data_IF_217325601521
#
_entry.id   IF_217325601521
#
_cell.length_a   1.000
_cell.length_b   1.000
_cell.length_c   1.000
_cell.angle_alpha   90.00
_cell.angle_beta   90.00
_cell.angle_gamma   90.00
#
_symmetry.space_group_name_H-M   'P 1'
#
loop_
_entity.id
_entity.type
_entity.pdbx_description
1 polymer ?
#
# COMPACT_ATOMS: atom_id res chain seq x y z
N UNK A 1 -13.87 15.50 -23.35
CA UNK A 1 -13.89 14.69 -22.78
C UNK A 1 -13.08 13.95 -22.75
N UNK A 2 -12.00 13.20 -21.69
CA UNK A 2 -11.45 11.80 -22.25
C UNK A 2 -12.28 10.98 -21.89
N UNK A 3 -12.02 10.19 -22.94
CA UNK A 3 -12.47 8.54 -23.42
C UNK A 3 -11.29 7.69 -22.82
N UNK A 4 -11.00 7.05 -21.61
CA UNK A 4 -9.99 6.28 -21.08
C UNK A 4 -10.26 4.92 -22.02
N UNK A 5 -9.20 4.21 -22.45
CA UNK A 5 -9.47 3.13 -23.06
C UNK A 5 -9.69 1.74 -21.93
N UNK A 6 -8.71 2.20 -20.59
CA UNK A 6 -8.59 1.42 -19.58
C UNK A 6 -8.73 2.23 -18.38
N UNK A 7 -9.65 2.07 -17.26
CA UNK A 7 -9.44 2.43 -16.10
C UNK A 7 -9.18 1.30 -14.82
N UNK A 8 -8.17 1.26 -14.27
CA UNK A 8 -8.56 0.49 -12.69
C UNK A 8 -8.50 1.40 -11.50
N UNK A 9 -9.27 0.39 -10.72
CA UNK A 9 -9.48 1.19 -9.54
C UNK A 9 -8.74 0.33 -8.10
N UNK A 10 -8.61 1.36 -7.42
CA UNK A 10 -7.61 0.53 -6.01
C UNK A 10 -8.81 0.19 -4.79
N UNK A 11 -9.40 -1.09 -4.64
CA UNK A 11 -9.92 -1.19 -3.87
C UNK A 11 -9.75 -1.65 -2.51
N UNK A 12 -10.37 -0.66 -1.19
CA UNK A 12 -9.94 -0.86 0.08
C UNK A 12 -10.87 -0.96 0.73
N UNK A 13 -11.13 -0.93 2.03
CA UNK A 13 -12.99 -1.38 2.78
C UNK A 13 -13.50 0.39 2.76
N UNK A 14 -12.45 1.17 2.90
CA UNK A 14 -12.78 2.70 3.08
C UNK A 14 -13.51 3.61 1.48
N UNK A 15 -13.59 2.86 0.86
CA UNK A 15 -13.98 3.17 -0.87
C UNK A 15 -14.56 2.13 -1.50
N UNK A 16 -14.68 1.15 -1.38
CA UNK A 16 -15.52 -0.34 -1.73
C UNK A 16 -16.93 0.14 -2.21
N UNK A 17 -17.50 0.86 -0.96
CA UNK A 17 -18.94 1.03 -1.05
C UNK A 17 -19.00 2.07 -2.48
N UNK A 18 -18.20 3.12 -2.38
CA UNK A 18 -18.29 3.98 -3.61
C UNK A 18 -17.85 3.79 -5.29
N UNK A 19 -16.83 2.52 -5.14
CA UNK A 19 -16.75 1.88 -6.32
C UNK A 19 -17.67 1.16 -6.75
N UNK A 20 -18.17 0.18 -5.61
CA UNK A 20 -19.21 -0.52 -6.03
C UNK A 20 -20.56 0.34 -7.00
N UNK A 21 -20.78 1.04 -6.24
CA UNK A 21 -21.50 2.11 -7.02
C UNK A 21 -21.23 3.22 -8.38
N UNK A 22 -19.66 3.26 -8.47
CA UNK A 22 -19.46 3.80 -9.81
C UNK A 22 -19.56 2.57 -11.24
N UNK A 23 -19.37 1.62 -10.61
CA UNK A 23 -18.89 0.21 -11.56
C UNK A 23 -20.51 0.28 -12.14
N UNK A 24 -21.63 0.17 -11.21
CA UNK A 24 -22.62 0.34 -12.03
C UNK A 24 -23.17 1.57 -13.00
N UNK A 25 -22.86 2.29 -13.01
CA UNK A 25 -23.54 3.90 -13.34
C UNK A 25 -21.69 3.77 -14.90
N UNK A 26 -20.73 3.37 -14.45
CA UNK A 26 -19.77 3.75 -15.69
C UNK A 26 -19.30 3.01 -17.04
N UNK A 27 -20.49 1.79 -16.90
CA UNK A 27 -20.66 1.56 -18.05
C UNK A 27 -21.72 2.14 -19.30
N UNK A 28 -22.30 2.76 -18.63
CA UNK A 28 -23.56 3.82 -19.55
C UNK A 28 -22.88 5.23 -20.22
N UNK A 29 -21.91 5.49 -19.15
CA UNK A 29 -20.71 6.29 -19.81
C UNK A 29 -19.98 6.23 -20.78
N UNK A 30 -19.35 4.99 -20.43
CA UNK A 30 -17.90 4.68 -20.81
C UNK A 30 -18.23 3.43 -21.43
N UNK A 31 -18.83 3.28 -22.62
CA UNK A 31 -19.64 1.55 -23.04
C UNK A 31 -18.24 0.81 -23.21
N UNK A 32 -17.30 1.18 -24.22
CA UNK A 32 -15.93 0.57 -24.44
C UNK A 32 -14.72 0.93 -23.48
N UNK A 33 -14.70 1.28 -22.55
CA UNK A 33 -13.72 1.31 -21.59
C UNK A 33 -13.26 -0.45 -20.44
N UNK A 34 -12.09 -0.47 -20.57
CA UNK A 34 -12.06 -1.91 -19.76
C UNK A 34 -11.72 -1.10 -18.71
N UNK A 35 -12.65 -2.32 -17.62
CA UNK A 35 -12.53 -1.89 -16.26
C UNK A 35 -11.20 -3.26 -15.45
N UNK A 36 -10.63 -2.78 -14.43
CA UNK A 36 -10.05 -3.44 -13.89
C UNK A 36 -9.61 -2.75 -12.43
N UNK A 37 -9.51 -4.25 -11.58
CA UNK A 37 -9.99 -3.90 -9.62
C UNK A 37 -8.63 -3.98 -9.42
N UNK A 38 -8.32 -3.90 -8.20
CA UNK A 38 -6.94 -4.13 -7.57
C UNK A 38 -7.16 -4.15 -5.84
N UNK A 39 -6.55 -4.53 -4.97
CA UNK A 39 -5.91 -4.37 -4.13
C UNK A 39 -7.21 -4.94 -3.19
N UNK A 40 -6.86 -4.86 -1.90
CA UNK A 40 -6.79 -5.57 -0.46
C UNK A 40 -8.65 -6.52 -0.85
N UNK A 41 -9.13 -5.45 -0.78
CA UNK A 41 -10.56 -5.63 -0.56
C UNK A 41 -11.30 -6.29 -1.86
N UNK A 42 -10.85 -7.26 -2.97
CA UNK A 42 -11.13 -7.15 -4.19
C UNK A 42 -10.21 -8.54 -4.39
N UNK A 43 -9.37 -8.98 -3.55
CA UNK A 43 -8.19 -10.29 -3.70
C UNK A 43 -9.04 -11.60 -3.72
N UNK A 44 -9.61 -11.48 -2.56
CA UNK A 44 -10.02 -12.89 -1.96
C UNK A 44 -11.42 -13.65 -2.51
N UNK A 45 -12.32 -13.15 -3.15
CA UNK A 45 -13.31 -13.40 -3.97
C UNK A 45 -13.21 -13.21 -5.17
N UNK A 46 -12.54 -12.75 -5.85
CA UNK A 46 -12.39 -12.63 -7.14
C UNK A 46 -13.86 -13.12 -8.27
N UNK A 47 -13.51 -14.45 -7.85
CA UNK A 47 -14.57 -14.77 -9.10
C UNK A 47 -16.33 -14.54 -8.43
N UNK A 48 -16.54 -14.39 -7.45
CA UNK A 48 -17.97 -14.07 -6.70
C UNK A 48 -18.01 -12.61 -7.26
N UNK A 49 -17.13 -11.39 -7.35
CA UNK A 49 -17.28 -10.03 -7.85
C UNK A 49 -17.31 -10.07 -9.13
N UNK A 50 -16.50 -11.15 -9.59
CA UNK A 50 -16.90 -11.25 -11.68
C UNK A 50 -18.24 -11.11 -11.90
N UNK A 51 -18.95 -12.50 -11.31
CA UNK A 51 -20.05 -12.72 -11.38
C UNK A 51 -21.56 -11.31 -10.94
N UNK A 52 -20.73 -10.77 -10.13
CA UNK A 52 -21.25 -9.51 -9.52
C UNK A 52 -21.36 -8.03 -10.39
N UNK A 53 -20.37 -8.16 -10.81
CA UNK A 53 -19.96 -7.16 -12.09
C UNK A 53 -19.14 -7.58 -13.03
N UNK A 54 -20.16 -8.30 -13.95
CA UNK A 54 -20.07 -9.11 -14.97
C UNK A 54 -19.08 -7.88 -16.27
N UNK A 55 -19.19 -6.57 -16.04
CA UNK A 55 -18.19 -4.96 -16.76
C UNK A 55 -17.47 -5.11 -16.44
N UNK A 56 -16.32 -6.36 -15.45
CA UNK A 56 -15.34 -5.95 -14.73
C UNK A 56 -14.47 -6.64 -15.82
N UNK A 57 -13.36 -6.50 -16.45
CA UNK A 57 -12.22 -7.32 -17.20
C UNK A 57 -11.66 -8.27 -16.48
N UNK A 58 -11.29 -7.60 -15.51
CA UNK A 58 -10.02 -8.80 -14.43
C UNK A 58 -10.07 -8.20 -13.04
N UNK A 59 -9.44 -9.08 -12.15
CA UNK A 59 -9.24 -8.35 -10.95
C UNK A 59 -7.46 -8.47 -10.92
N UNK A 60 -6.93 -7.67 -10.22
CA UNK A 60 -5.48 -8.16 -10.04
C UNK A 60 -5.28 -8.60 -8.66
N UNK A 61 -4.83 -9.23 -8.06
CA UNK A 61 -4.58 -10.48 -6.79
C UNK A 61 -3.37 -10.28 -6.70
N UNK A 62 -3.13 -9.82 -5.22
CA UNK A 62 -1.77 -9.62 -4.45
C UNK A 62 -1.21 -9.05 -4.64
N UNK A 63 0.34 -8.49 -5.11
CA UNK A 63 0.95 -7.24 -5.17
C UNK A 63 0.83 -6.71 -6.85
N UNK A 64 0.46 -5.75 -7.12
CA UNK A 64 -0.15 -5.08 -8.40
C UNK A 64 0.53 -4.39 -9.10
N UNK A 65 2.09 -4.32 -8.76
CA UNK A 65 2.75 -2.97 -9.23
C UNK A 65 3.71 -4.22 -10.49
N UNK A 66 4.10 -4.96 -10.45
CA UNK A 66 4.30 -6.17 -12.19
C UNK A 66 3.10 -6.44 -12.92
N UNK A 67 2.06 -6.90 -11.99
CA UNK A 67 0.55 -7.43 -12.68
C UNK A 67 0.33 -6.03 -13.63
N UNK A 68 0.08 -5.55 -12.44
CA UNK A 68 -0.16 -3.64 -13.43
C UNK A 68 0.47 -3.18 -14.91
N UNK A 69 1.95 -3.48 -14.30
CA UNK A 69 2.89 -3.16 -15.58
C UNK A 69 2.34 -3.78 -17.39
N UNK A 70 2.58 -5.38 -16.77
CA UNK A 70 2.26 -5.98 -17.81
C UNK A 70 0.76 -6.13 -18.39
N UNK A 71 -0.29 -5.97 -17.58
CA UNK A 71 -1.45 -5.39 -18.44
C UNK A 71 -1.14 -4.13 -19.14
N UNK A 72 -0.85 -3.16 -18.71
CA UNK A 72 -0.52 -1.98 -18.95
C UNK A 72 0.60 -2.32 -20.79
N UNK A 73 1.84 -2.79 -20.66
CA UNK A 73 1.95 -3.04 -21.52
C UNK A 73 1.43 -4.02 -22.32
N UNK A 74 0.58 -5.08 -22.36
CA UNK A 74 -0.28 -5.44 -23.29
C UNK A 74 -1.43 -4.78 -24.07
N UNK A 75 -1.82 -3.54 -23.41
CA UNK A 75 -2.58 -2.70 -24.11
C UNK A 75 -1.79 -1.73 -24.76
N UNK A 76 -0.95 -1.33 -24.25
CA UNK A 76 0.47 -0.80 -25.49
C UNK A 76 0.66 -1.45 -26.54
N UNK A 77 0.65 -2.49 -26.93
CA UNK A 77 1.30 -3.56 -27.61
C UNK A 77 -0.02 -3.52 -28.84
N UNK A 78 -1.27 -3.87 -28.09
CA UNK A 78 -2.40 -3.70 -28.81
C UNK A 78 -2.30 -2.78 -29.48
N UNK A 79 -2.58 -1.37 -29.07
CA UNK A 79 -2.19 -0.04 -30.25
C UNK A 79 -1.31 0.03 -31.38
N UNK A 80 0.17 -0.71 -30.45
CA UNK A 80 0.93 -0.71 -31.70
C UNK A 80 0.70 -1.48 -32.81
N UNK A 81 0.19 -2.57 -32.82
CA UNK A 81 -0.31 -3.70 -33.46
C UNK A 81 -1.60 -2.97 -34.56
N UNK A 82 -2.16 -2.27 -34.14
CA UNK A 82 -3.92 -1.77 -34.71
C UNK A 82 -3.17 -0.50 -35.32
N UNK A 83 -2.19 0.19 -35.71
CA UNK A 83 -1.74 0.86 -36.49
C UNK A 83 -2.77 1.96 -35.93
N UNK A 84 -3.39 2.83 -35.31
CA UNK A 84 -4.25 3.74 -34.43
C UNK A 84 -2.87 4.63 -34.14
N UNK A 85 -2.43 5.07 -35.03
CA UNK A 85 -2.05 6.54 -34.81
C UNK A 85 -3.19 7.48 -35.05
N UNK A 86 -3.40 8.33 -34.17
CA UNK A 86 -4.37 9.27 -33.77
C UNK A 86 -5.47 9.83 -35.55
N UNK A 87 -6.74 9.19 -35.59
CA UNK A 87 -7.17 9.53 -36.70
C UNK A 87 -8.59 9.65 -35.49
N UNK A 88 -9.19 10.73 -35.62
CA UNK A 88 -10.46 11.32 -35.12
C UNK A 88 -11.46 10.17 -36.16
N UNK A 89 -12.60 9.38 -35.53
CA UNK A 89 -13.52 8.51 -36.01
C UNK A 89 -14.45 9.77 -36.41
N UNK A 90 -14.98 9.62 -37.27
CA UNK A 90 -16.13 10.99 -37.88
C UNK A 90 -17.06 10.19 -37.65
N UNK A 91 -18.46 10.74 -37.51
CA UNK A 91 -19.75 10.49 -36.80
C UNK A 91 -21.12 10.13 -37.64
N UNK A 92 -20.70 8.63 -38.00
CA UNK A 92 -22.08 8.54 -38.75
C UNK A 92 -21.68 7.00 -38.82
N UNK A 93 -22.57 5.89 -37.33
CA UNK A 93 -22.53 5.05 -37.57
C UNK A 93 -23.25 4.58 -35.82
N UNK A 94 -24.54 4.93 -35.42
CA UNK A 94 -24.55 4.58 -34.02
C UNK A 94 -25.73 3.51 -33.82
N UNK A 95 -26.11 2.74 -34.79
CA UNK A 95 -27.35 2.21 -34.91
C UNK A 95 -27.16 0.64 -35.06
N UNK A 96 -25.79 0.07 -35.10
CA UNK A 96 -25.52 -1.24 -35.26
C UNK A 96 -24.83 -2.10 -34.51
N UNK A 97 -24.19 -1.34 -33.21
CA UNK A 97 -23.40 -2.56 -32.58
C UNK A 97 -24.10 -2.56 -30.94
N UNK A 98 -25.16 -2.91 -31.09
CA UNK A 98 -25.69 -3.03 -29.87
C UNK A 98 -25.94 -4.79 -29.21
N UNK A 99 -25.24 -5.86 -29.83
CA UNK A 99 -25.35 -7.06 -30.04
C UNK A 99 -24.40 -8.15 -29.37
N UNK A 100 -23.42 -7.19 -28.96
CA UNK A 100 -22.06 -8.56 -29.03
C UNK A 100 -21.12 -7.86 -27.71
N UNK A 101 -21.36 -8.06 -26.40
CA UNK A 101 -21.13 -7.69 -25.18
C UNK A 101 -20.28 -8.52 -24.53
N UNK A 102 -19.78 -9.52 -25.57
CA UNK A 102 -18.63 -10.50 -24.66
C UNK A 102 -17.19 -9.92 -24.92
N UNK A 103 -16.84 -9.21 -24.52
CA UNK A 103 -15.05 -8.15 -23.91
C UNK A 103 -14.41 -9.08 -25.16
N UNK A 104 -14.93 -9.22 -26.86
CA UNK A 104 -13.26 -9.45 -27.55
C UNK A 104 -13.11 -7.96 -28.16
N UNK A 105 -11.93 -7.81 -28.19
CA UNK A 105 -11.23 -6.70 -28.93
C UNK A 105 -10.50 -7.34 -30.01
N UNK A 106 -10.60 -7.04 -31.34
CA UNK A 106 -10.31 -7.94 -32.26
C UNK A 106 -10.27 -9.73 -32.32
N UNK A 107 -11.09 -9.72 -31.84
CA UNK A 107 -11.94 -11.24 -32.13
C UNK A 107 -11.28 -12.13 -30.92
N UNK A 108 -10.49 -11.52 -30.18
CA UNK A 108 -10.31 -12.45 -28.93
C UNK A 108 -10.44 -11.89 -27.61
N UNK A 109 -10.71 -13.58 -26.71
CA UNK A 109 -11.52 -13.13 -25.75
C UNK A 109 -10.35 -12.50 -24.83
N UNK A 110 -11.29 -12.39 -23.36
CA UNK A 110 -10.18 -11.54 -22.01
C UNK A 110 -9.27 -12.74 -21.70
N UNK A 111 -9.45 -14.03 -21.55
CA UNK A 111 -8.19 -15.24 -21.29
C UNK A 111 -7.18 -15.25 -22.04
N UNK A 112 -7.65 -15.12 -23.53
CA UNK A 112 -6.72 -15.48 -24.74
C UNK A 112 -6.00 -13.82 -24.79
N UNK A 113 -6.15 -13.00 -24.24
CA UNK A 113 -4.78 -11.66 -24.34
C UNK A 113 -4.48 -11.59 -23.46
N UNK A 114 -5.45 -12.37 -21.88
CA UNK A 114 -3.89 -11.91 -20.18
C UNK A 114 -4.19 -12.82 -19.66
N UNK A 115 -4.53 -14.12 -20.44
CA UNK A 115 -4.24 -15.44 -19.35
C UNK A 115 -3.06 -16.04 -19.14
N UNK A 116 -2.02 -15.34 -20.02
CA UNK A 116 -0.58 -15.39 -19.76
C UNK A 116 0.36 -14.60 -18.21
N UNK A 117 -0.70 -13.62 -18.33
CA UNK A 117 -0.62 -12.73 -16.85
C UNK A 117 -0.54 -13.56 -15.85
N UNK A 118 0.71 -13.36 -15.15
CA UNK A 118 0.34 -13.94 -13.23
C UNK A 118 0.12 -13.15 -12.73
N UNK A 119 -1.24 -13.87 -11.38
CA UNK A 119 -1.61 -13.29 -10.36
C UNK A 119 -3.53 -12.09 -10.65
N UNK A 120 -3.62 -12.46 -11.98
CA UNK A 120 -4.96 -11.89 -12.12
C UNK A 120 -5.99 -13.09 -11.88
N UNK A 121 -7.30 -12.18 -11.51
CA UNK A 121 -8.86 -13.48 -12.01
C UNK A 121 -9.40 -12.40 -12.83
N UNK A 122 -10.01 -13.71 -13.91
CA UNK A 122 -10.53 -13.34 -15.03
C UNK A 122 -12.06 -14.40 -14.80
N UNK A 123 -13.04 -13.94 -15.97
CA UNK A 123 -14.24 -14.65 -15.63
C UNK A 123 -13.88 -16.53 -15.86
N UNK A 124 -12.74 -16.52 -16.65
CA UNK A 124 -12.43 -17.86 -17.10
C UNK A 124 -11.65 -18.77 -15.65
N UNK A 125 -11.55 -18.01 -14.84
CA UNK A 125 -10.86 -18.52 -13.11
C UNK A 125 -9.28 -17.79 -12.97
N UNK A 126 -8.63 -18.11 -12.12
CA UNK A 126 -7.54 -17.54 -11.72
C UNK A 126 -6.17 -17.97 -12.86
N UNK A 127 -5.75 -17.13 -13.00
CA UNK A 127 -3.66 -17.61 -13.52
C UNK A 127 -3.41 -17.96 -12.88
N UNK A 128 -1.64 -18.12 -13.11
CA UNK A 128 -0.76 -18.07 -12.57
C UNK A 128 -0.88 -17.62 -10.97
N UNK A 129 -0.57 -17.43 -9.97
CA UNK A 129 -0.34 -16.68 -8.44
C UNK A 129 1.28 -16.36 -9.23
N UNK A 130 1.07 -14.96 -8.76
CA UNK A 130 2.38 -14.12 -9.20
C UNK A 130 3.50 -14.50 -8.02
N UNK A 131 5.02 -14.12 -7.99
CA UNK A 131 5.73 -14.75 -6.91
C UNK A 131 6.19 -13.29 -6.71
N UNK A 132 6.25 -12.53 -5.18
CA UNK A 132 6.17 -11.83 -4.21
C UNK A 132 7.36 -11.08 -4.65
N UNK A 133 7.30 -9.24 -5.12
CA UNK A 133 8.16 -8.90 -5.40
C UNK A 133 9.03 -8.13 -4.86
N UNK A 134 10.43 -8.34 -5.76
CA UNK A 134 11.69 -7.86 -4.91
C UNK A 134 11.56 -6.38 -4.45
N UNK A 135 11.67 -5.73 -3.68
CA UNK A 135 11.19 -4.56 -3.50
C UNK A 135 12.61 -3.29 -3.71
N UNK A 136 13.39 -4.26 -4.14
CA UNK A 136 14.62 -2.98 -4.45
C UNK A 136 14.25 -3.40 -6.14
N UNK A 137 13.58 -3.48 -6.89
CA UNK A 137 13.29 -3.29 -8.62
C UNK A 137 11.95 -2.03 -8.50
N UNK A 138 11.68 -1.91 -7.47
CA UNK A 138 10.65 -0.95 -7.70
C UNK A 138 11.10 0.34 -8.09
N UNK A 139 10.31 1.10 -8.69
CA UNK A 139 11.14 2.60 -9.29
C UNK A 139 11.01 3.18 -8.14
N UNK A 140 11.98 4.47 -8.50
CA UNK A 140 11.46 5.41 -7.43
C UNK A 140 10.82 6.61 -8.04
N UNK A 141 9.60 7.13 -7.21
CA UNK A 141 8.37 7.58 -7.72
C UNK A 141 8.54 9.19 -7.42
N UNK A 142 9.56 9.29 -6.98
CA UNK A 142 9.69 10.92 -6.50
C UNK A 142 10.24 11.81 -7.29
N UNK A 143 10.84 11.22 -8.51
CA UNK A 143 12.42 11.70 -9.27
C UNK A 143 11.55 13.46 -9.59
N UNK A 144 10.27 13.95 -9.76
CA UNK A 144 9.84 15.06 -9.72
C UNK A 144 8.96 15.23 -8.39
N UNK A 145 9.23 16.38 -7.72
CA UNK A 145 8.91 16.92 -6.65
C UNK A 145 7.42 17.96 -6.62
N UNK A 146 7.49 18.16 -8.18
CA UNK A 146 6.53 19.65 -8.02
C UNK A 146 5.12 19.32 -7.79
N UNK A 147 4.66 18.25 -8.30
CA UNK A 147 3.20 17.38 -7.64
C UNK A 147 3.34 17.16 -6.25
N UNK A 148 4.30 16.93 -5.53
CA UNK A 148 4.13 16.97 -4.19
C UNK A 148 4.48 18.04 -3.47
N UNK A 149 4.59 18.69 -3.83
CA UNK A 149 4.29 20.61 -2.85
C UNK A 149 3.29 20.51 -1.92
N UNK A 150 3.99 20.40 -0.39
CA UNK A 150 3.18 20.77 0.83
C UNK A 150 2.34 19.37 0.68
N UNK A 151 2.97 17.88 0.39
CA UNK A 151 1.77 16.73 0.71
C UNK A 151 3.26 16.09 1.22
N UNK A 152 2.29 15.22 2.23
CA UNK A 152 3.19 13.59 3.11
C UNK A 152 3.52 13.32 1.87
N UNK A 153 4.88 12.84 1.80
CA UNK A 153 5.64 11.35 0.69
C UNK A 153 5.08 10.16 2.24
N UNK A 154 4.57 9.39 1.08
CA UNK A 154 4.75 7.86 1.96
C UNK A 154 5.95 6.97 0.98
N UNK A 155 6.79 6.36 2.06
CA UNK A 155 7.75 5.94 1.65
C UNK A 155 8.19 4.51 2.04
N UNK A 156 8.32 3.52 1.55
CA UNK A 156 8.44 2.06 1.77
C UNK A 156 9.90 1.42 1.81
N UNK A 157 10.16 0.88 3.09
CA UNK A 157 11.44 0.23 2.75
C UNK A 157 11.52 -1.49 3.59
N UNK A 158 10.19 -1.92 4.10
CA UNK A 158 10.24 -2.77 4.00
C UNK A 158 8.63 -3.61 3.74
N UNK A 159 8.38 -4.88 3.25
CA UNK A 159 6.97 -4.93 3.03
C UNK A 159 6.73 -6.50 3.71
N UNK A 160 5.54 -6.92 4.66
CA UNK A 160 5.32 -7.62 5.84
C UNK A 160 5.38 -7.41 7.05
N UNK A 161 4.79 -8.02 7.60
CA UNK A 161 4.54 -7.92 9.53
C UNK A 161 4.90 -9.07 10.08
N UNK A 162 5.68 -9.33 10.99
CA UNK A 162 6.12 -10.46 11.90
C UNK A 162 5.33 -11.42 12.72
N UNK A 163 4.52 -10.20 13.31
CA UNK A 163 3.08 -10.48 14.00
C UNK A 163 1.37 -10.97 13.28
N UNK A 164 1.06 -11.40 14.13
CA UNK A 164 -0.09 -12.04 14.06
C UNK A 164 -1.73 -11.58 14.54
N UNK A 165 -1.31 -10.08 14.43
CA UNK A 165 -2.70 -9.41 14.77
C UNK A 165 -3.85 -9.51 13.91
N UNK A 166 -5.09 -10.63 14.85
CA UNK A 166 -6.06 -11.44 14.29
C UNK A 166 -7.10 -10.22 13.08
N UNK A 167 -7.02 -8.81 13.64
CA UNK A 167 -7.47 -7.50 13.31
C UNK A 167 -6.84 -7.15 12.16
N UNK A 168 -5.36 -7.51 11.74
CA UNK A 168 -4.44 -6.45 11.19
C UNK A 168 -4.47 -7.59 9.70
N UNK A 169 -4.67 -6.68 8.47
CA UNK A 169 -4.59 -7.19 7.39
C UNK A 169 -2.88 -7.89 7.45
N UNK A 170 -2.01 -6.75 7.33
CA UNK A 170 -0.48 -7.40 7.33
C UNK A 170 -0.15 -8.31 7.85
N UNK A 171 -1.32 -9.11 9.00
CA UNK A 171 -0.63 -10.41 9.44
C UNK A 171 -0.73 -11.92 8.12
N UNK A 172 -1.17 -11.46 7.35
CA UNK A 172 -1.28 -12.13 6.18
C UNK A 172 0.18 -12.52 5.46
N UNK A 173 0.89 -11.62 5.32
CA UNK A 173 2.15 -11.64 4.33
C UNK A 173 3.15 -11.72 6.06
N UNK A 174 3.43 -12.84 5.97
CA UNK A 174 4.19 -12.70 7.66
C UNK A 174 5.65 -12.64 7.61
N UNK A 175 6.41 -12.46 6.20
CA UNK A 175 7.85 -12.48 5.89
C UNK A 175 8.20 -11.37 5.03
N UNK A 176 8.57 -10.65 6.52
CA UNK A 176 9.31 -9.26 5.85
C UNK A 176 10.51 -9.34 4.52
N UNK A 177 10.52 -8.70 3.58
CA UNK A 177 11.30 -7.89 2.99
C UNK A 177 11.42 -6.54 2.99
N UNK A 178 13.07 -6.61 2.75
CA UNK A 178 14.11 -5.20 3.14
C UNK A 178 14.36 -5.36 1.71
N UNK A 179 14.23 -3.82 1.33
CA UNK A 179 14.88 -2.77 0.44
C UNK A 179 16.10 -3.06 0.71
N UNK A 180 16.77 -3.01 -0.21
CA UNK A 180 18.39 -2.81 -0.44
C UNK A 180 18.75 -1.61 0.57
N UNK A 181 19.81 -1.70 1.27
CA UNK A 181 20.39 -0.36 2.12
C UNK A 181 20.39 0.69 1.83
N UNK A 182 21.60 0.09 0.33
CA UNK A 182 22.25 1.69 -0.22
C UNK A 182 21.01 2.20 -1.18
N UNK A 183 19.98 1.40 -1.66
CA UNK A 183 18.80 2.43 -2.29
C UNK A 183 18.08 3.03 -1.42
N UNK A 184 17.88 2.73 -0.22
CA UNK A 184 16.82 3.36 0.42
C UNK A 184 17.72 4.71 1.01
N UNK A 185 19.04 4.26 1.39
CA UNK A 185 20.09 5.81 1.49
C UNK A 185 19.71 6.69 0.25
N UNK A 186 20.35 5.94 -0.85
CA UNK A 186 20.21 7.43 -1.91
C UNK A 186 19.02 8.00 -1.94
N UNK A 187 17.81 7.34 -2.12
CA UNK A 187 16.04 8.20 -1.99
C UNK A 187 16.20 9.08 -0.66
N UNK A 188 16.75 8.27 0.17
CA UNK A 188 16.72 9.65 1.90
C UNK A 188 17.34 10.89 1.24
N UNK A 189 18.57 10.61 0.46
CA UNK A 189 18.92 11.72 0.41
C UNK A 189 18.90 12.42 -0.52
N UNK A 190 17.99 12.08 -1.55
CA UNK A 190 16.93 13.06 -2.03
C UNK A 190 16.17 13.98 -1.33
N UNK A 191 15.33 13.09 -0.56
CA UNK A 191 14.19 13.89 0.01
C UNK A 191 14.72 15.12 0.76
N UNK A 192 16.08 14.44 1.28
CA UNK A 192 16.97 15.80 2.13
C UNK A 192 17.47 16.75 1.51
N UNK A 193 17.78 16.57 0.45
CA UNK A 193 18.26 17.28 -0.96
C UNK A 193 17.34 18.44 -1.17
N UNK A 194 16.15 17.62 -1.29
CA UNK A 194 14.65 18.28 -1.93
C UNK A 194 14.27 19.23 -0.55
N UNK A 195 14.37 18.93 0.53
CA UNK A 195 14.05 19.87 1.91
C UNK A 195 12.49 19.49 2.10
N UNK A 196 12.04 17.96 1.29
CA UNK A 196 11.02 17.76 2.00
C UNK A 196 10.22 17.53 3.60
N UNK A 197 9.26 18.18 3.85
CA UNK A 197 8.72 18.49 4.89
C UNK A 197 8.67 17.40 5.80
N UNK A 198 8.04 16.25 5.05
CA UNK A 198 7.64 14.77 5.98
C UNK A 198 7.29 13.86 4.93
N UNK A 199 8.06 12.87 5.46
CA UNK A 199 8.17 11.31 4.40
C UNK A 199 7.72 10.86 5.57
N UNK A 200 6.47 10.22 5.53
CA UNK A 200 5.66 8.76 6.26
C UNK A 200 5.96 7.35 5.73
N UNK A 201 7.53 6.87 6.42
CA UNK A 201 7.32 5.25 5.95
C UNK A 201 6.31 4.57 6.27
N UNK A 202 5.99 3.71 5.32
CA UNK A 202 4.46 2.78 5.55
C UNK A 202 5.00 1.31 5.74
N UNK A 203 5.85 1.45 6.33
CA UNK A 203 6.63 -0.03 6.66
C UNK A 203 5.56 -0.12 8.55
N UNK A 204 5.54 -1.77 7.53
CA UNK A 204 4.19 -2.14 9.59
C UNK A 204 4.70 -2.17 10.63
N UNK A 205 5.74 -2.36 10.81
CA UNK A 205 6.85 -2.29 11.79
C UNK A 205 8.00 -2.52 11.71
N UNK A 206 8.38 -1.21 11.48
CA UNK A 206 9.60 -0.40 11.17
C UNK A 206 10.50 -0.88 11.29
N UNK A 207 11.33 -1.19 12.83
CA UNK A 207 11.66 -1.91 13.57
C UNK A 207 12.12 -3.40 13.63
N UNK A 208 11.58 -3.92 13.13
CA UNK A 208 11.18 -5.49 13.26
C UNK A 208 12.56 -5.98 12.69
N UNK A 209 13.06 -5.32 11.83
CA UNK A 209 14.76 -5.77 11.68
C UNK A 209 15.75 -4.50 12.22
N UNK A 210 16.11 -4.71 13.20
CA UNK A 210 17.07 -4.18 14.10
C UNK A 210 17.98 -3.22 12.82
N UNK A 211 18.98 -4.28 12.30
CA UNK A 211 19.93 -3.72 11.63
C UNK A 211 19.22 -2.67 10.73
N UNK A 212 18.42 -2.66 9.82
CA UNK A 212 17.91 -2.20 9.01
C UNK A 212 17.26 -0.98 9.62
N UNK A 213 16.75 -0.41 10.63
CA UNK A 213 16.10 0.17 11.68
C UNK A 213 17.37 1.19 11.87
N UNK A 214 18.32 0.74 12.83
CA UNK A 214 19.53 1.09 13.20
C UNK A 214 20.33 2.35 11.55
N UNK A 215 20.57 1.45 10.73
CA UNK A 215 21.48 2.41 9.25
C UNK A 215 20.55 3.18 9.26
N UNK A 216 18.98 3.06 8.52
CA UNK A 216 18.24 4.56 8.17
C UNK A 216 17.97 5.66 9.29
N UNK A 217 17.87 4.80 10.28
CA UNK A 217 17.46 5.89 11.44
C UNK A 217 19.47 6.64 11.98
N UNK A 218 21.05 6.09 11.79
CA UNK A 218 21.76 6.48 11.35
C UNK A 218 22.21 7.39 10.63
N UNK A 219 21.77 7.08 9.10
CA UNK A 219 21.65 7.90 8.12
C UNK A 219 20.86 9.16 8.08
N UNK A 220 20.05 9.05 8.82
CA UNK A 220 19.36 10.13 8.87
C UNK A 220 19.56 11.22 10.00
N UNK A 221 19.83 10.91 11.21
CA UNK A 221 20.71 11.69 12.26
C UNK A 221 22.30 12.55 11.91
N UNK A 222 22.90 11.87 10.50
CA UNK A 222 23.99 12.02 10.13
C UNK A 222 23.48 13.03 9.17
N UNK A 223 22.84 12.74 8.14
CA UNK A 223 22.59 13.73 7.37
C UNK A 223 21.27 14.74 7.10
N UNK A 224 21.07 15.16 8.52
CA UNK A 224 19.69 16.17 8.95
C UNK A 224 20.19 16.97 8.60
N UNK A 225 19.18 17.69 7.75
CA UNK A 225 19.09 19.13 7.13
C UNK A 225 18.61 20.49 7.78
N UNK A 226 17.78 20.07 9.12
CA UNK A 226 17.02 20.66 9.92
C UNK A 226 15.63 21.01 9.23
N UNK A 227 15.12 20.44 8.31
CA UNK A 227 13.77 20.47 8.06
C UNK A 227 13.07 19.66 8.07
N UNK A 228 14.04 18.16 7.45
CA UNK A 228 12.60 17.09 6.99
C UNK A 228 12.49 16.35 7.96
N UNK A 229 10.82 16.04 8.08
CA UNK A 229 10.72 14.93 9.64
C UNK A 229 9.79 13.86 9.19
N UNK A 230 10.68 12.97 9.62
CA UNK A 230 10.29 11.23 9.55
C UNK A 230 9.63 10.53 10.48
N UNK A 231 8.48 9.90 9.77
CA UNK A 231 7.23 9.51 10.56
C UNK A 231 7.81 7.61 10.42
N UNK A 232 7.28 6.95 11.60
CA UNK A 232 7.88 5.65 11.82
C UNK A 232 6.43 4.99 12.27
N UNK A 233 6.29 3.88 12.13
CA UNK A 233 5.16 2.84 12.05
C UNK A 233 6.21 1.99 12.99
N UNK A 234 6.36 1.35 14.48
CA UNK A 234 7.29 1.06 15.57
C UNK A 234 6.54 0.40 16.60
N UNK A 235 7.24 -0.87 16.73
CA UNK A 235 6.59 -1.73 18.09
C UNK A 235 8.14 -1.29 18.98
N UNK A 236 7.34 -0.68 20.28
CA UNK A 236 8.83 0.05 21.27
C UNK A 236 8.48 -0.79 22.21
N UNK A 237 7.85 -1.91 22.53
CA UNK A 237 8.48 -2.79 23.48
C UNK A 237 10.06 -3.83 22.88
N UNK A 238 9.89 -4.13 21.43
CA UNK A 238 11.27 -4.52 20.92
C UNK A 238 12.68 -3.39 21.07
N UNK A 239 12.12 -2.08 20.64
CA UNK A 239 13.60 -1.21 20.82
C UNK A 239 14.69 -1.86 21.70
N UNK A 240 15.20 -1.57 21.62
CA UNK A 240 17.19 -1.82 21.70
C UNK A 240 17.73 -0.89 22.97
N UNK A 241 18.77 -0.39 23.89
CA UNK A 241 19.52 0.68 24.30
C UNK A 241 19.94 1.74 23.18
N UNK A 242 20.84 0.86 22.52
CA UNK A 242 20.99 1.60 21.49
C UNK A 242 20.47 2.57 20.53
N UNK A 243 19.34 1.59 20.28
CA UNK A 243 18.47 2.17 19.29
C UNK A 243 17.60 3.74 20.05
N UNK A 244 17.45 3.66 21.57
CA UNK A 244 16.90 4.24 22.36
C UNK A 244 17.78 5.98 22.58
N UNK A 245 19.09 5.44 22.42
CA UNK A 245 20.59 5.97 23.11
C UNK A 245 20.77 6.85 21.69
N UNK A 246 20.43 6.27 19.93
CA UNK A 246 20.19 7.28 19.26
C UNK A 246 19.57 8.24 18.93
N UNK A 247 18.36 7.61 18.78
CA UNK A 247 16.74 8.37 18.74
C UNK A 247 16.61 9.69 20.16
N UNK A 248 16.97 9.79 20.92
CA UNK A 248 17.62 10.78 22.28
C UNK A 248 18.26 11.86 21.54
N UNK A 249 19.33 10.95 20.41
CA UNK A 249 20.18 12.40 20.11
C UNK A 249 19.89 13.41 18.65
N UNK A 250 18.54 12.35 18.71
CA UNK A 250 17.79 13.83 17.69
C UNK A 250 17.62 14.62 17.83
N UNK A 251 17.17 15.69 16.72
CA UNK A 251 16.55 17.34 16.94
C UNK A 251 15.07 16.89 17.26
N UNK A 252 14.92 18.31 18.01
CA UNK A 252 13.91 17.88 18.18
C UNK A 252 12.59 18.29 16.81
N UNK A 253 11.72 17.48 16.16
CA UNK A 253 10.95 17.76 15.63
C UNK A 253 11.90 16.94 13.93
N UNK A 254 13.01 16.13 14.11
CA UNK A 254 13.62 14.79 13.09
C UNK A 254 13.03 13.71 12.84
N UNK A 255 12.31 13.30 13.99
CA UNK A 255 11.53 12.25 14.16
C UNK A 255 10.28 12.01 14.66
N UNK A 256 9.19 11.58 14.20
CA UNK A 256 7.91 10.93 14.98
C UNK A 256 7.54 8.98 14.59
N UNK A 257 7.23 8.82 16.25
CA UNK A 257 6.79 8.00 15.94
C UNK A 257 5.29 7.40 16.40
N UNK A 258 5.10 6.81 15.73
CA UNK A 258 3.21 6.17 15.90
C UNK A 258 3.64 4.40 16.37
N UNK A 259 3.31 4.68 17.35
CA UNK A 259 3.36 3.10 18.62
C UNK A 259 1.77 2.83 18.63
N UNK A 260 1.61 1.61 18.24
CA UNK A 260 0.77 0.97 18.37
C UNK A 260 0.44 0.27 19.80
N UNK A 261 -0.37 0.59 20.90
CA UNK A 261 -0.63 0.00 22.24
C UNK A 261 -1.68 -0.96 21.84
N UNK A 262 -2.89 -0.26 20.99
CA UNK A 262 -3.63 -1.44 20.71
C UNK A 262 -5.01 -1.71 22.17
N UNK A 263 -4.31 -2.10 23.48
CA UNK A 263 -5.03 -2.02 24.36
C UNK A 263 -3.63 -2.35 25.65
N UNK A 264 -3.79 -2.50 26.21
CA UNK A 264 -3.19 -2.37 27.81
C UNK A 264 -4.00 -4.00 28.34
N UNK A 265 -5.16 -4.35 28.22
CA UNK A 265 -5.45 -5.57 28.89
C UNK A 265 -4.63 -7.01 28.65
N UNK A 266 -4.82 -7.61 29.23
CA UNK A 266 -3.73 -8.79 29.43
C UNK A 266 -4.77 -9.84 28.69
N UNK A 267 -6.12 -9.88 28.39
CA UNK A 267 -7.00 -10.79 28.34
C UNK A 267 -7.17 -10.34 26.70
N UNK A 268 -7.41 -9.15 26.35
CA UNK A 268 -7.72 -8.70 25.23
C UNK A 268 -6.61 -8.88 24.33
N UNK A 269 -4.96 -8.24 25.14
CA UNK A 269 -3.97 -8.73 23.75
C UNK A 269 -3.74 -10.31 23.45
N UNK A 270 -3.77 -10.87 24.35
CA UNK A 270 -4.13 -12.82 24.37
C UNK A 270 -4.85 -13.11 22.90
N UNK A 271 -6.30 -12.06 23.18
CA UNK A 271 -7.19 -12.53 21.83
C UNK A 271 -7.23 -11.95 21.15
N UNK A 272 -6.47 -10.81 20.76
CA UNK A 272 -5.99 -10.44 19.38
C UNK A 272 -4.71 -11.12 18.62
N UNK A 273 -4.22 -12.02 19.43
CA UNK A 273 -2.89 -12.54 18.83
C UNK A 273 -1.75 -11.68 18.77
N UNK A 274 -1.56 -10.63 20.08
CA UNK A 274 -0.63 -9.11 20.07
C UNK A 274 0.37 -9.83 20.98
N UNK A 275 1.49 -9.77 20.37
CA UNK A 275 2.61 -9.79 20.90
C UNK A 275 3.05 -8.59 21.71
N UNK A 276 3.26 -8.27 22.65
CA UNK A 276 3.71 -7.09 23.15
C UNK A 276 3.81 -7.19 24.70
N UNK A 277 4.69 -6.65 25.24
CA UNK A 277 5.03 -6.43 26.95
C UNK A 277 4.64 -5.07 27.09
N UNK A 278 3.89 -4.96 28.11
CA UNK A 278 3.36 -3.64 28.45
C UNK A 278 4.35 -2.45 29.26
N UNK A 279 4.35 -3.98 30.28
CA UNK A 279 5.71 -3.05 30.99
C UNK A 279 7.09 -2.59 30.62
N UNK A 280 7.68 -3.45 29.86
CA UNK A 280 8.54 -3.03 28.82
C UNK A 280 8.42 -1.89 27.70
N UNK A 281 6.94 -1.85 26.84
CA UNK A 281 7.00 -0.83 26.85
C UNK A 281 6.40 0.49 27.18
N UNK A 282 6.24 0.50 28.33
CA UNK A 282 5.53 1.46 29.36
C UNK A 282 7.29 2.38 29.36
N UNK A 283 7.83 1.96 30.26
CA UNK A 283 9.71 2.00 30.27
C UNK A 283 10.08 2.60 29.31
N UNK A 284 10.27 2.06 28.04
CA UNK A 284 10.38 2.43 26.83
C UNK A 284 10.09 4.18 26.34
N UNK A 285 8.69 4.39 26.19
CA UNK A 285 8.01 5.58 26.10
C UNK A 285 8.24 5.88 26.95
N UNK A 286 8.50 6.10 27.84
CA UNK A 286 9.07 6.87 29.19
C UNK A 286 10.46 7.33 28.88
N UNK A 287 11.12 6.48 28.61
CA UNK A 287 12.98 6.31 28.15
C UNK A 287 13.16 7.21 26.97
N UNK A 288 12.40 7.29 25.71
CA UNK A 288 12.16 8.29 24.93
C UNK A 288 12.06 9.58 25.21
N UNK A 289 10.49 9.44 26.32
CA UNK A 289 9.85 10.77 26.15
C UNK A 289 10.67 11.73 27.20
N UNK A 290 11.85 11.35 28.16
CA UNK A 290 13.04 11.84 28.57
C UNK A 290 14.09 12.66 27.69
N UNK A 291 14.04 12.73 26.60
CA UNK A 291 14.70 13.04 25.54
C UNK A 291 14.08 14.51 25.05
N UNK A 292 12.91 15.01 24.89
CA UNK A 292 11.87 15.94 24.72
C UNK A 292 12.17 16.48 23.42
N UNK A 293 12.67 15.02 22.46
CA UNK A 293 13.21 15.31 20.87
C UNK A 293 12.34 14.58 20.37
N UNK A 294 11.24 13.91 20.34
CA UNK A 294 10.73 12.71 19.67
C UNK A 294 8.98 13.05 19.88
N UNK A 295 8.20 13.25 19.05
CA UNK A 295 6.97 13.01 19.33
C UNK A 295 6.50 11.85 19.38
N UNK A 296 5.80 10.95 20.15
CA UNK A 296 5.03 9.99 20.10
C UNK A 296 3.91 10.11 20.43
N UNK A 297 3.22 9.16 19.33
CA UNK A 297 1.87 9.05 19.28
C UNK A 297 1.47 7.44 19.28
N UNK A 298 0.50 7.55 20.40
CA UNK A 298 -0.15 6.33 20.89
C UNK A 298 -1.25 5.77 20.89
N UNK A 299 -1.42 4.72 20.26
CA UNK A 299 -2.75 4.21 19.48
C UNK A 299 -3.45 2.99 20.20
N UNK A 300 -4.65 3.57 20.48
CA UNK A 300 -5.64 2.37 21.05
C UNK A 300 -6.89 2.15 20.15
N UNK A 301 -7.49 0.67 20.75
CA UNK A 301 -8.38 0.32 19.42
C UNK A 301 -9.71 -0.04 20.10
N UNK A 302 -10.58 0.93 19.56
CA UNK A 302 -11.84 0.42 20.79
C UNK A 302 -12.48 -0.21 20.10
N UNK A 303 -13.36 -0.87 20.81
CA UNK A 303 -14.03 -2.29 20.36
C UNK A 303 -13.51 -3.56 20.51
N UNK A 304 -12.25 -3.54 20.90
CA UNK A 304 -11.79 -5.38 20.83
C UNK A 304 -12.24 -6.00 21.64
N UNK A 305 -12.17 -7.59 21.34
CA UNK A 305 -12.68 -8.46 22.44
C UNK A 305 -12.25 -8.73 23.60
N UNK A 306 -13.21 -8.65 24.92
CA UNK A 306 -12.96 -8.77 26.13
C UNK A 306 -12.50 -7.11 26.34
N UNK A 307 -13.15 -6.31 26.32
CA UNK A 307 -12.39 -4.72 26.40
C UNK A 307 -13.81 -3.82 26.23
N UNK A 308 -14.30 -3.67 27.61
CA UNK A 308 -15.74 -2.60 28.05
C UNK A 308 -14.85 -1.42 27.96
N UNK A 309 -15.65 -0.59 28.51
CA UNK A 309 -15.62 0.80 28.65
C UNK A 309 -14.09 1.27 29.43
N UNK A 310 -15.10 0.57 30.92
CA UNK A 310 -13.64 0.53 32.01
C UNK A 310 -12.64 -0.12 31.57
N UNK A 311 -12.32 -0.72 30.95
CA UNK A 311 -10.93 -1.67 30.55
C UNK A 311 -10.72 -0.53 29.45
N UNK A 312 -10.85 -0.17 28.70
CA UNK A 312 -10.27 0.73 28.10
C UNK A 312 -10.21 2.52 28.46
N UNK A 313 -10.86 2.83 29.04
CA UNK A 313 -10.63 3.77 30.51
C UNK A 313 -9.09 3.48 31.10
N UNK A 314 -8.84 2.44 31.31
CA UNK A 314 -7.79 2.24 32.51
C UNK A 314 -6.25 2.25 31.27
N UNK A 315 -6.32 1.56 29.88
CA UNK A 315 -5.32 1.60 28.61
C UNK A 315 -5.10 3.22 28.34
#
# INVERSE_FOLDING_TARGET
>A
KRQPKVIGFSCYIWNWKLIREILMELPKILPDTEIWLGGPEVTYDGPGLLREFPQVTGIMVGEGEVTFREVLDHYVREAESTGQSEQQPEPDSIEQQAADRTGTVAGKSVAERFGQISGLCLASGYTAPRELTDLTTLPFLYEDMEPFTNRIIYYETSRGCPYRCSYCLSSIDKKVRLRDIDVVKRELQFFLDQNVKQVKFIDRTFNCDHKHAMEIWRYIYEHDNGVTNFHFEISADILREEEIALLNRFRPGLAQLEIGVQSTNPETIRAIHRVMDVDKLEKIVAAIHRGQNIHQHLDLIAGLPYEDYESFGRS
#
